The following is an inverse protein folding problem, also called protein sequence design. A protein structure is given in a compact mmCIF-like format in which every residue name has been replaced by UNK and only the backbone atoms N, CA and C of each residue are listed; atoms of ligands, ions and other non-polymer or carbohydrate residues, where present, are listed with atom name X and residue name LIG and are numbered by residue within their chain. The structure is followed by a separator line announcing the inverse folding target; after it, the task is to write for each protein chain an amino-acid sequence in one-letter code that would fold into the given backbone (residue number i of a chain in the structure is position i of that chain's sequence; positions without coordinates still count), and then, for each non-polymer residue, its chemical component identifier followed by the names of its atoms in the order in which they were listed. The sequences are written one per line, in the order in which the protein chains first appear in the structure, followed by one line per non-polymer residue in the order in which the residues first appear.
data_IF_875686193065
#
_entry.id   IF_875686193065
#
_cell.length_a   1.000
_cell.length_b   1.000
_cell.length_c   1.000
_cell.angle_alpha   90.00
_cell.angle_beta   90.00
_cell.angle_gamma   90.00
#
_symmetry.space_group_name_H-M   'P 1'
#
loop_
_entity.id
_entity.type
_entity.pdbx_description
1 polymer ?
#
# COMPACT_ATOMS: atom_id res chain seq x y z
N UNK A 1 -15.58 7.83 -14.78
CA UNK A 1 -16.21 9.38 -14.09
C UNK A 1 -15.13 9.80 -13.08
N UNK A 2 -15.27 11.29 -13.09
CA UNK A 2 -14.11 12.02 -12.92
C UNK A 2 -12.81 11.69 -13.86
N UNK A 3 -11.69 10.76 -13.35
CA UNK A 3 -10.73 10.55 -14.19
C UNK A 3 -10.79 10.34 -15.95
N UNK A 4 -11.91 10.26 -16.55
CA UNK A 4 -12.27 9.43 -18.03
C UNK A 4 -12.50 10.86 -18.35
N UNK A 5 -13.24 12.06 -17.62
CA UNK A 5 -13.17 13.22 -17.93
C UNK A 5 -12.15 14.13 -17.73
N UNK A 6 -11.16 13.86 -16.61
CA UNK A 6 -9.99 15.05 -16.78
C UNK A 6 -8.85 14.38 -17.21
N UNK A 7 -8.74 12.94 -17.39
CA UNK A 7 -7.40 12.42 -18.23
C UNK A 7 -7.58 11.27 -18.83
N UNK A 8 -7.88 11.04 -20.23
CA UNK A 8 -8.00 10.04 -20.69
C UNK A 8 -7.03 9.08 -20.74
N UNK A 9 -5.56 9.78 -20.96
CA UNK A 9 -4.89 9.02 -20.96
C UNK A 9 -3.61 8.13 -19.56
N UNK A 10 -4.79 8.60 -18.17
CA UNK A 10 -4.42 7.95 -16.93
C UNK A 10 -5.68 6.61 -16.98
N UNK A 11 -6.96 7.01 -17.87
CA UNK A 11 -8.05 6.34 -17.69
C UNK A 11 -7.50 4.85 -18.56
N UNK A 12 -6.52 5.55 -19.44
CA UNK A 12 -6.46 3.72 -20.49
C UNK A 12 -5.22 3.41 -19.94
N UNK A 13 -4.22 3.95 -19.09
CA UNK A 13 -3.21 2.84 -18.12
C UNK A 13 -3.80 2.44 -16.67
N UNK A 14 -4.87 2.79 -16.00
CA UNK A 14 -5.37 2.44 -14.66
C UNK A 14 -6.60 2.20 -14.86
N UNK A 15 -7.12 1.41 -16.36
CA UNK A 15 -8.65 1.67 -16.10
C UNK A 15 -8.99 0.26 -15.12
N UNK A 16 -8.03 -0.69 -15.58
CA UNK A 16 -8.38 -2.09 -14.95
C UNK A 16 -8.04 -2.12 -13.63
N UNK A 17 -7.18 -1.03 -13.29
CA UNK A 17 -6.63 -1.19 -12.17
C UNK A 17 -7.62 -0.36 -11.22
N UNK A 18 -8.60 0.82 -11.47
CA UNK A 18 -9.38 1.09 -10.52
C UNK A 18 -10.84 0.30 -9.77
N UNK A 19 -10.90 -0.97 -10.57
CA UNK A 19 -11.40 -1.84 -9.39
C UNK A 19 -10.66 -2.63 -8.93
N UNK A 20 -9.69 -2.67 -9.27
CA UNK A 20 -8.44 -3.81 -8.35
C UNK A 20 -8.21 -2.95 -7.26
N UNK A 21 -7.89 -1.55 -7.15
CA UNK A 21 -7.72 -0.91 -5.49
C UNK A 21 -8.86 -1.02 -5.16
N UNK A 22 -10.51 -1.05 -5.24
CA UNK A 22 -11.72 -1.20 -4.30
C UNK A 22 -11.70 -2.64 -3.56
N UNK A 23 -10.91 -3.38 -4.32
CA UNK A 23 -10.65 -5.17 -3.33
C UNK A 23 -9.81 -5.10 -3.08
N UNK A 24 -8.54 -3.73 -2.41
CA UNK A 24 -7.63 -4.73 -2.19
C UNK A 24 -7.82 -4.56 -0.56
N UNK A 25 -6.54 -5.22 0.03
CA UNK A 25 -6.99 -5.94 1.02
C UNK A 25 -6.50 -4.97 2.71
N UNK A 26 -5.59 -3.80 2.01
CA UNK A 26 -5.31 -2.83 2.92
C UNK A 26 -7.01 -1.57 3.20
N UNK A 27 -7.60 -1.52 1.81
CA UNK A 27 -8.51 -0.59 1.75
C UNK A 27 -9.73 -1.48 2.29
N UNK A 28 -10.15 -2.55 2.33
CA UNK A 28 -11.19 -3.06 2.65
C UNK A 28 -11.16 -3.46 4.39
N UNK A 29 -9.55 -3.71 5.05
CA UNK A 29 -8.74 -3.58 6.39
C UNK A 29 -9.27 -2.14 7.10
N UNK A 30 -9.24 -0.86 6.71
CA UNK A 30 -9.43 0.34 7.42
C UNK A 30 -11.22 -0.11 8.54
N UNK A 31 -11.68 -0.03 7.32
CA UNK A 31 -13.19 -0.10 8.25
C UNK A 31 -13.59 -1.40 8.80
N UNK A 32 -13.38 -2.66 8.32
CA UNK A 32 -12.94 -3.57 9.28
C UNK A 32 -12.56 -2.94 10.66
N UNK A 33 -11.56 -2.61 10.96
CA UNK A 33 -10.67 -2.66 12.44
C UNK A 33 -11.39 -1.31 12.37
N UNK A 34 -11.84 -0.11 11.57
CA UNK A 34 -12.81 0.85 12.56
C UNK A 34 -13.69 0.45 13.19
N UNK A 35 -14.77 -0.30 12.70
CA UNK A 35 -15.90 -1.09 13.15
C UNK A 35 -15.45 -1.96 14.54
N UNK A 36 -14.35 -2.59 14.59
CA UNK A 36 -13.92 -3.69 15.45
C UNK A 36 -13.17 -2.46 16.55
N UNK A 37 -13.01 -1.50 16.26
CA UNK A 37 -12.21 -1.24 17.81
C UNK A 37 -13.51 -0.14 18.16
N UNK A 38 -14.69 0.44 17.17
CA UNK A 38 -15.87 0.92 17.66
C UNK A 38 -15.54 2.67 17.68
N UNK A 39 -14.78 3.21 16.83
CA UNK A 39 -14.48 4.05 17.03
C UNK A 39 -15.56 5.36 16.55
N UNK A 40 -15.98 6.47 16.96
CA UNK A 40 -16.46 7.48 16.35
C UNK A 40 -16.59 8.18 14.96
N UNK A 41 -17.23 9.18 14.63
CA UNK A 41 -17.28 9.45 13.19
C UNK A 41 -16.03 10.07 13.17
N UNK A 42 -15.33 10.98 13.93
CA UNK A 42 -14.07 12.02 14.10
C UNK A 42 -12.91 10.90 13.93
N UNK A 43 -12.81 10.00 14.61
CA UNK A 43 -11.20 8.83 15.04
C UNK A 43 -11.66 8.05 13.93
N UNK A 44 -13.17 7.85 13.56
CA UNK A 44 -13.04 7.00 12.34
C UNK A 44 -12.21 7.85 10.99
N UNK A 45 -12.57 9.45 11.02
CA UNK A 45 -12.14 9.78 9.91
C UNK A 45 -10.58 10.34 9.95
N UNK A 46 -10.05 10.33 10.77
CA UNK A 46 -8.65 10.46 11.14
C UNK A 46 -7.93 9.09 11.37
N UNK A 47 -8.30 8.09 11.26
CA UNK A 47 -7.58 6.35 11.06
C UNK A 47 -7.73 6.36 10.15
N UNK A 48 -8.71 6.49 9.20
CA UNK A 48 -8.59 6.34 7.77
C UNK A 48 -7.70 7.24 6.56
N UNK A 49 -7.38 8.64 7.25
CA UNK A 49 -6.75 9.55 6.75
C UNK A 49 -5.49 9.02 6.72
N UNK A 50 -4.93 8.52 8.33
CA UNK A 50 -3.69 7.93 8.67
C UNK A 50 -3.28 7.00 8.20
N UNK A 51 -4.23 6.26 7.76
CA UNK A 51 -4.03 4.60 7.34
C UNK A 51 -3.91 5.07 5.73
N UNK A 52 -4.62 5.61 4.98
CA UNK A 52 -4.29 5.87 3.54
C UNK A 52 -2.54 6.63 3.45
N UNK A 53 -1.84 7.88 4.30
CA UNK A 53 -0.87 8.36 4.54
C UNK A 53 0.17 7.12 4.86
N UNK A 54 -0.35 6.34 5.41
CA UNK A 54 1.03 5.19 5.88
C UNK A 54 0.92 4.25 4.55
N UNK A 55 0.16 4.02 4.04
CA UNK A 55 -0.60 2.82 2.41
C UNK A 55 0.71 3.43 1.62
N UNK A 56 0.13 4.54 1.40
CA UNK A 56 0.89 5.37 -0.01
C UNK A 56 2.50 5.87 0.22
N UNK A 57 2.66 5.94 1.76
CA UNK A 57 4.14 6.16 1.82
C UNK A 57 5.01 4.67 1.76
N UNK A 58 4.12 3.97 1.87
CA UNK A 58 4.81 2.38 1.96
C UNK A 58 4.80 2.02 0.53
N UNK A 59 3.95 1.95 -0.24
CA UNK A 59 3.88 2.29 -1.45
C UNK A 59 4.83 3.10 -2.46
N UNK A 60 5.00 4.24 -2.00
CA UNK A 60 6.42 5.19 -2.63
C UNK A 60 8.05 4.56 -2.32
N UNK A 61 7.75 3.93 -1.25
CA UNK A 61 9.60 3.00 -0.36
C UNK A 61 9.13 1.90 -1.58
N UNK A 62 8.40 1.22 -2.03
CA UNK A 62 8.39 -0.25 -2.64
C UNK A 62 8.62 0.16 -3.77
N UNK A 63 7.66 1.59 -4.38
CA UNK A 63 8.45 1.88 -6.00
C UNK A 63 9.76 2.17 -5.95
N UNK A 64 10.49 2.70 -5.02
CA UNK A 64 11.69 3.40 -5.31
C UNK A 64 12.83 1.80 -5.16
N UNK A 65 12.14 1.28 -4.44
CA UNK A 65 13.30 -0.47 -4.28
C UNK A 65 13.15 -1.28 -5.33
N UNK A 66 11.78 -1.61 -5.93
CA UNK A 66 11.66 -1.89 -7.78
C UNK A 66 12.56 -0.83 -8.98
N UNK A 67 12.68 0.38 -8.53
CA UNK A 67 13.41 0.66 -9.74
C UNK A 67 14.58 0.39 -9.60
N UNK A 68 15.57 0.74 -8.18
CA UNK A 68 16.78 0.15 -7.91
C UNK A 68 17.24 -1.20 -8.43
N UNK A 69 16.37 -2.19 -7.91
CA UNK A 69 15.93 -3.66 -8.31
C UNK A 69 16.34 -3.95 -9.89
N UNK A 70 15.41 -3.00 -10.82
CA UNK A 70 15.74 -2.65 -12.17
C UNK A 70 16.84 -2.56 -12.88
N UNK A 71 17.70 -2.09 -12.07
CA UNK A 71 19.36 -1.87 -12.31
C UNK A 71 19.89 -2.72 -11.76
N UNK A 72 19.24 -3.23 -11.62
CA UNK A 72 20.75 -4.88 -10.76
C UNK A 72 20.42 -6.03 -11.35
N UNK A 73 21.56 -6.88 -11.22
CA UNK A 73 21.97 -7.69 -11.69
C UNK A 73 21.06 -8.91 -11.14
N UNK A 74 19.75 -9.51 -11.48
CA UNK A 74 19.01 -10.21 -10.62
C UNK A 74 19.01 -11.72 -11.56
N UNK A 75 19.40 -12.57 -10.78
CA UNK A 75 19.22 -14.01 -11.08
C UNK A 75 18.39 -14.04 -12.02
N UNK A 76 18.14 -15.37 -13.27
CA UNK A 76 16.48 -15.56 -14.14
C UNK A 76 15.27 -16.20 -13.55
N UNK A 77 16.04 -17.18 -12.00
CA UNK A 77 14.74 -17.44 -11.30
C UNK A 77 14.09 -16.71 -10.31
N UNK A 78 14.64 -15.49 -10.17
CA UNK A 78 14.19 -14.39 -9.06
C UNK A 78 13.60 -13.15 -9.68
N UNK A 79 13.69 -13.50 -10.81
CA UNK A 79 12.94 -11.97 -11.79
C UNK A 79 11.98 -11.94 -11.62
N UNK A 80 11.29 -10.49 -11.32
CA UNK A 80 9.56 -10.43 -11.51
C UNK A 80 9.11 -10.38 -10.14
N UNK A 81 7.99 -11.47 -10.08
CA UNK A 81 7.37 -11.50 -9.24
C UNK A 81 8.21 -12.44 -7.81
N UNK A 82 8.72 -12.96 -7.89
CA UNK A 82 9.85 -13.39 -7.03
C UNK A 82 10.53 -12.56 -6.11
N UNK A 83 11.52 -12.20 -6.84
CA UNK A 83 12.05 -10.74 -5.84
C UNK A 83 11.20 -9.74 -5.58
N UNK A 84 9.80 -9.15 -5.94
CA UNK A 84 8.83 -8.51 -5.60
C UNK A 84 8.56 -9.00 -3.99
N UNK A 85 8.72 -10.20 -4.08
CA UNK A 85 8.19 -10.49 -2.82
C UNK A 85 8.91 -10.78 -1.92
N UNK A 86 10.08 -11.16 -2.21
CA UNK A 86 11.48 -11.10 -1.47
C UNK A 86 11.79 -9.88 -0.53
N UNK A 87 11.70 -8.76 -1.52
CA UNK A 87 11.73 -7.23 -0.74
C UNK A 87 10.69 -6.83 -0.47
N UNK A 88 9.58 -7.04 -0.25
CA UNK A 88 7.90 -7.28 0.72
C UNK A 88 8.21 -7.62 1.99
N UNK A 89 8.99 -8.72 1.96
CA UNK A 89 9.34 -10.01 3.71
C UNK A 89 10.57 -8.96 3.98
N UNK A 90 11.38 -8.30 3.09
CA UNK A 90 12.27 -7.72 4.54
C UNK A 90 11.40 -6.24 4.19
N UNK A 91 10.76 -5.13 3.85
CA UNK A 91 10.26 -4.23 4.04
C UNK A 91 9.55 -4.65 5.15
N UNK A 92 8.21 -5.45 5.83
CA UNK A 92 7.71 -6.18 6.19
C UNK A 92 9.06 -6.36 8.06
N UNK A 93 9.81 -6.67 7.64
CA UNK A 93 10.82 -6.93 8.89
C UNK A 93 11.17 -5.81 9.06
N UNK A 94 11.47 -5.17 8.38
CA UNK A 94 12.35 -3.56 8.75
C UNK A 94 11.12 -2.44 9.42
N UNK A 95 9.86 -2.77 8.94
CA UNK A 95 8.62 -1.98 9.94
C UNK A 95 7.97 -2.71 10.70
N UNK A 96 8.46 -4.02 10.83
CA UNK A 96 8.32 -5.03 11.99
C UNK A 96 9.20 -4.13 13.69
N UNK A 97 9.78 -3.18 13.37
CA UNK A 97 10.79 -2.85 13.96
C UNK A 97 9.75 -1.64 14.84
N UNK A 98 8.63 -1.09 13.95
CA UNK A 98 7.65 -0.51 15.10
C UNK A 98 6.96 -0.77 15.54
N UNK A 99 6.61 -2.51 15.89
CA UNK A 99 5.95 -2.81 16.82
C UNK A 99 6.26 -2.54 17.79
N UNK A 100 5.55 -2.02 18.72
CA UNK A 100 5.50 -1.69 20.27
C UNK A 100 5.84 -0.58 20.68
N UNK A 101 5.40 0.48 19.31
CA UNK A 101 5.57 2.06 19.81
C UNK A 101 4.71 2.62 20.78
N UNK A 102 3.60 2.16 20.96
CA UNK A 102 2.47 2.00 21.68
C UNK A 102 2.74 1.57 23.09
N UNK A 103 3.59 0.66 23.26
CA UNK A 103 3.50 0.11 24.89
C UNK A 103 4.05 0.83 25.71
N UNK A 104 4.61 1.91 25.41
CA UNK A 104 4.69 3.33 26.53
C UNK A 104 3.59 3.71 26.71
N UNK A 105 2.27 3.23 27.10
CA UNK A 105 1.17 3.38 27.77
C UNK A 105 0.55 2.38 28.84
#
# INVERSE_FOLDING_TARGET
MVIAKTSPALQQVLGIYLPLITTNCAVLGVPLLNVSNNFNFVESLLFGFGSALGFSLILVLFAGIRERIECSDIPVPFRGAAIAMVTAGLMAIAFMGFAGLDKYQ
#
